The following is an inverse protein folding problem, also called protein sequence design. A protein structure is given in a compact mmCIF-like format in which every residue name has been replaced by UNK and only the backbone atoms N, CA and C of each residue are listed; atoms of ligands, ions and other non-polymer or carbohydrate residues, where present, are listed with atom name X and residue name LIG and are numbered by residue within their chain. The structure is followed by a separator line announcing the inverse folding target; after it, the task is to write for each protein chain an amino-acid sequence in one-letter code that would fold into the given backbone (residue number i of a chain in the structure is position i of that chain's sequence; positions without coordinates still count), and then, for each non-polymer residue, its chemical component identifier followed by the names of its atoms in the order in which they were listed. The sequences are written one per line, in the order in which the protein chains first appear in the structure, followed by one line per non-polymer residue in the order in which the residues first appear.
data_IF_060215481613
#
_entry.id   IF_060215481613
#
_cell.length_a   1.000
_cell.length_b   1.000
_cell.length_c   1.000
_cell.angle_alpha   90.00
_cell.angle_beta   90.00
_cell.angle_gamma   90.00
#
_symmetry.space_group_name_H-M   'P 1'
#
loop_
_entity.id
_entity.type
_entity.pdbx_description
1 polymer ?
#
# COMPACT_ATOMS: atom_id res chain seq x y z
N UNK A 1 0.91 -9.21 -22.25
CA UNK A 1 0.20 -9.19 -21.37
C UNK A 1 -0.54 -10.42 -20.77
N UNK A 2 -1.07 -10.96 -21.66
CA UNK A 2 -1.35 -12.79 -20.71
C UNK A 2 -0.31 -13.30 -19.84
N UNK A 3 0.84 -13.18 -20.32
CA UNK A 3 1.52 -13.55 -19.40
C UNK A 3 2.33 -13.05 -18.22
N UNK A 4 2.20 -11.81 -17.65
CA UNK A 4 2.17 -11.07 -16.86
C UNK A 4 1.06 -11.35 -15.81
N UNK A 5 -0.17 -11.15 -16.89
CA UNK A 5 -1.53 -11.62 -15.80
C UNK A 5 -1.71 -13.09 -15.40
N UNK A 6 -1.32 -14.26 -16.48
CA UNK A 6 -0.66 -15.31 -15.40
C UNK A 6 -0.20 -15.69 -14.43
N UNK A 7 1.07 -14.96 -14.35
CA UNK A 7 2.54 -15.00 -13.10
C UNK A 7 2.20 -14.58 -12.20
N UNK A 8 0.94 -13.11 -12.43
CA UNK A 8 0.24 -12.30 -11.20
C UNK A 8 -0.75 -13.68 -10.51
N UNK A 9 -1.62 -13.85 -11.28
CA UNK A 9 -2.51 -14.81 -10.77
C UNK A 9 -2.19 -16.11 -10.00
N UNK A 10 -0.90 -16.08 -10.77
CA UNK A 10 -0.15 -17.79 -10.22
C UNK A 10 0.28 -17.31 -8.76
N UNK A 11 1.20 -16.26 -8.45
CA UNK A 11 1.75 -15.91 -6.97
C UNK A 11 0.57 -15.06 -6.12
N UNK A 12 -0.85 -14.75 -6.53
CA UNK A 12 -2.05 -14.21 -5.70
C UNK A 12 -2.93 -15.34 -5.70
N UNK A 13 -2.95 -16.26 -6.22
CA UNK A 13 -4.01 -17.35 -6.10
C UNK A 13 -4.92 -17.03 -4.39
N UNK A 14 -4.20 -17.48 -3.94
CA UNK A 14 -4.64 -17.71 -2.48
C UNK A 14 -5.85 -16.54 -2.36
N UNK A 15 -5.51 -15.28 -2.60
CA UNK A 15 -6.68 -14.13 -2.75
C UNK A 15 -7.72 -14.13 -3.64
N UNK A 16 -7.50 -14.92 -4.65
CA UNK A 16 -8.53 -15.36 -5.87
C UNK A 16 -9.26 -16.30 -5.07
N UNK A 17 -8.92 -17.02 -4.51
CA UNK A 17 -9.79 -18.35 -3.94
C UNK A 17 -10.15 -18.27 -2.90
N UNK A 18 -9.68 -17.19 -1.67
CA UNK A 18 -10.29 -16.79 -0.41
C UNK A 18 -10.79 -16.22 -0.31
N UNK A 19 -12.33 -16.02 -1.62
CA UNK A 19 -13.72 -15.64 -1.07
C UNK A 19 -14.59 -17.02 -0.24
N UNK A 20 -15.20 -16.53 1.07
CA UNK A 20 -15.26 -17.64 1.90
C UNK A 20 -16.70 -18.05 1.27
N UNK A 21 -16.85 -18.85 0.29
CA UNK A 21 -18.07 -20.21 1.13
C UNK A 21 -17.68 -20.67 1.58
N UNK A 22 -18.49 -21.24 2.97
CA UNK A 22 -18.10 -22.12 3.87
C UNK A 22 -17.87 -23.40 3.00
N UNK A 23 -17.09 -24.15 4.12
CA UNK A 23 -16.43 -25.22 4.75
C UNK A 23 -15.12 -25.88 4.52
N UNK A 24 -14.55 -26.14 5.79
CA UNK A 24 -14.13 -27.45 5.55
C UNK A 24 -13.24 -28.15 4.70
N UNK A 25 -11.55 -27.84 5.13
CA UNK A 25 -10.81 -28.58 5.35
C UNK A 25 -9.36 -29.21 4.93
N UNK A 26 -8.60 -29.45 6.13
CA UNK A 26 -7.13 -29.36 5.83
C UNK A 26 -6.39 -29.95 4.41
N UNK A 27 -5.31 -29.12 4.17
CA UNK A 27 -4.29 -29.89 3.49
C UNK A 27 -3.51 -28.79 3.12
N UNK A 28 -2.04 -29.61 3.49
CA UNK A 28 -0.63 -29.33 3.72
C UNK A 28 0.05 -28.79 2.63
N UNK A 29 0.50 -27.94 1.65
CA UNK A 29 0.51 -27.46 0.69
C UNK A 29 2.07 -27.08 0.69
N UNK A 30 3.12 -27.64 0.96
CA UNK A 30 4.40 -26.98 0.99
C UNK A 30 4.79 -26.93 -0.36
N UNK A 31 5.18 -25.33 -0.53
CA UNK A 31 5.60 -24.80 -2.06
C UNK A 31 6.93 -23.93 -1.89
N UNK A 32 7.34 -24.02 -3.01
CA UNK A 32 9.17 -23.64 -2.82
C UNK A 32 9.06 -22.30 -2.02
N UNK A 33 9.85 -22.36 -1.09
CA UNK A 33 10.43 -21.25 -0.86
C UNK A 33 10.87 -20.13 -1.65
N UNK A 34 10.31 -19.29 -2.43
CA UNK A 34 10.63 -18.56 -3.55
C UNK A 34 11.63 -17.22 -2.73
N UNK A 35 13.23 -17.58 -2.86
CA UNK A 35 14.41 -17.05 -2.09
C UNK A 35 13.86 -15.80 -1.40
N UNK A 36 13.65 -15.93 0.00
CA UNK A 36 13.49 -14.67 0.72
C UNK A 36 13.95 -13.55 0.53
N UNK A 37 13.65 -12.34 -0.36
CA UNK A 37 14.37 -11.41 0.00
C UNK A 37 14.00 -10.43 1.23
N UNK A 38 14.30 -11.19 2.56
CA UNK A 38 14.23 -10.78 4.04
C UNK A 38 14.88 -9.52 4.74
N UNK A 39 14.40 -8.55 3.64
CA UNK A 39 14.92 -6.65 3.47
C UNK A 39 13.26 -6.29 4.36
N UNK A 40 13.59 -5.63 4.94
CA UNK A 40 12.56 -4.07 5.29
C UNK A 40 13.00 -3.21 4.02
N UNK A 41 11.21 -3.22 3.82
CA UNK A 41 11.30 -2.54 2.26
C UNK A 41 10.49 -1.25 2.28
N UNK A 42 10.56 0.29 1.56
CA UNK A 42 9.69 0.71 1.65
C UNK A 42 9.34 1.37 0.14
N UNK A 43 7.99 1.61 0.46
CA UNK A 43 7.14 1.86 -1.08
C UNK A 43 6.44 3.20 -0.59
N UNK A 44 6.14 4.12 -1.63
CA UNK A 44 5.37 5.27 -1.63
C UNK A 44 4.50 4.72 -3.08
N UNK A 45 3.21 5.22 -2.49
CA UNK A 45 2.12 5.08 -3.54
C UNK A 45 1.44 6.89 -3.47
N UNK A 46 0.88 6.76 -4.64
CA UNK A 46 0.23 7.49 -5.12
C UNK A 46 -1.54 7.40 -5.36
N UNK A 47 -2.34 7.83 -4.76
CA UNK A 47 -3.61 7.99 -4.94
C UNK A 47 -4.32 9.10 -5.55
N UNK A 48 -5.00 9.01 -7.05
CA UNK A 48 -5.58 10.42 -7.60
C UNK A 48 -6.98 10.77 -6.53
N UNK A 49 -7.53 9.75 -6.22
CA UNK A 49 -8.68 10.34 -5.68
C UNK A 49 -9.56 9.46 -4.44
N UNK A 50 -10.34 10.11 -3.54
CA UNK A 50 -10.88 9.09 -2.57
C UNK A 50 -12.38 9.40 -2.32
N UNK A 51 -12.93 8.91 -2.81
CA UNK A 51 -14.75 9.61 -2.59
C UNK A 51 -15.20 8.90 -1.29
N UNK A 52 -14.84 7.82 -0.83
CA UNK A 52 -15.26 6.93 0.75
C UNK A 52 -14.50 7.34 1.70
N UNK A 53 -13.87 8.98 1.85
CA UNK A 53 -12.54 8.93 2.62
C UNK A 53 -12.51 7.67 4.43
N UNK A 54 -13.79 7.84 5.00
CA UNK A 54 -13.69 7.32 6.12
C UNK A 54 -13.58 5.87 6.25
N UNK A 55 -14.44 5.22 5.40
CA UNK A 55 -14.23 3.99 4.81
C UNK A 55 -12.54 3.24 4.66
N UNK A 56 -12.65 4.19 2.94
CA UNK A 56 -10.72 3.92 2.55
C UNK A 56 -10.03 3.55 4.20
N UNK A 57 -10.00 5.02 4.57
CA UNK A 57 -8.79 5.54 5.20
C UNK A 57 -8.89 3.83 6.77
N UNK A 58 -10.11 3.61 7.11
CA UNK A 58 -10.56 2.15 8.17
C UNK A 58 -9.87 1.36 7.65
N UNK A 59 -10.00 0.49 6.27
CA UNK A 59 -9.89 -0.39 5.47
C UNK A 59 -8.05 -0.43 5.20
N UNK A 60 -7.37 0.93 4.98
CA UNK A 60 -6.04 1.13 4.67
C UNK A 60 -5.67 0.30 6.01
N UNK A 61 -5.87 1.31 7.46
CA UNK A 61 -5.02 0.91 8.49
C UNK A 61 -5.36 -0.39 8.56
N UNK A 62 -6.77 -0.89 8.90
CA UNK A 62 -6.93 -2.57 8.71
C UNK A 62 -5.85 -3.21 8.14
N UNK A 63 -6.07 -2.99 6.85
CA UNK A 63 -4.99 -3.92 6.14
C UNK A 63 -3.16 -3.51 6.56
N UNK A 64 -3.11 -2.40 6.92
CA UNK A 64 -1.96 -1.95 7.86
C UNK A 64 -1.13 -2.92 8.77
N UNK A 65 -2.26 -3.35 9.78
CA UNK A 65 -2.45 -3.87 10.88
C UNK A 65 -2.58 -5.14 10.80
N UNK A 66 -3.23 -5.89 9.86
CA UNK A 66 -3.34 -7.40 9.63
C UNK A 66 -1.92 -7.60 8.87
N UNK A 67 -1.37 -7.11 7.88
CA UNK A 67 0.21 -7.24 7.12
C UNK A 67 0.66 -6.92 7.81
N UNK A 68 1.21 -5.87 9.10
CA UNK A 68 2.32 -5.87 10.09
C UNK A 68 3.30 -4.84 9.68
N UNK A 69 2.72 -3.85 8.18
CA UNK A 69 2.99 -2.32 7.77
C UNK A 69 3.04 -1.39 8.57
N UNK A 70 3.99 -0.94 8.55
CA UNK A 70 4.20 0.74 9.21
C UNK A 70 4.62 1.56 8.02
N UNK A 71 3.83 3.16 8.96
CA UNK A 71 4.45 3.97 7.72
C UNK A 71 3.01 5.02 8.01
N UNK A 72 2.60 5.66 6.52
CA UNK A 72 1.88 7.08 6.73
C UNK A 72 0.80 6.91 5.26
N UNK A 73 -0.37 7.20 5.90
CA UNK A 73 -1.68 7.83 5.01
C UNK A 73 -1.58 9.72 5.15
N UNK A 74 -0.95 10.34 3.96
CA UNK A 74 -1.27 11.58 3.96
C UNK A 74 -1.72 12.08 2.98
N UNK A 75 -2.73 13.19 3.57
CA UNK A 75 -3.17 14.07 2.90
C UNK A 75 -2.94 15.32 3.04
N UNK A 76 -2.74 16.42 1.74
CA UNK A 76 -2.61 17.39 1.25
C UNK A 76 -3.15 18.00 0.13
N UNK A 77 -4.82 18.57 0.16
CA UNK A 77 -5.29 19.43 -0.84
C UNK A 77 -5.90 18.01 -1.25
N UNK A 78 -5.77 17.56 -2.69
CA UNK A 78 -6.10 16.62 -3.74
C UNK A 78 -5.24 15.63 -3.66
N UNK A 79 -4.15 15.67 -3.08
CA UNK A 79 -2.28 14.87 -3.40
C UNK A 79 -3.12 14.10 -2.11
N UNK A 80 -3.02 12.22 -2.25
CA UNK A 80 -2.89 11.39 -1.43
C UNK A 80 -2.03 10.38 -1.59
N UNK A 81 -1.63 10.53 -0.54
CA UNK A 81 0.10 9.81 -0.40
C UNK A 81 0.10 8.25 0.52
N UNK A 82 0.50 7.51 0.06
CA UNK A 82 0.63 5.94 1.19
C UNK A 82 2.18 5.76 1.29
N UNK A 83 2.75 6.01 2.32
CA UNK A 83 3.80 5.14 2.79
C UNK A 83 4.45 4.20 3.75
N UNK A 84 4.57 3.22 2.84
CA UNK A 84 4.53 1.42 3.54
C UNK A 84 6.20 0.80 4.31
N UNK A 85 6.23 0.85 4.59
CA UNK A 85 7.05 -0.22 5.19
C UNK A 85 7.10 -1.12 5.95
N UNK A 86 7.55 -1.87 5.53
CA UNK A 86 7.69 -3.23 6.11
C UNK A 86 7.96 -4.75 5.17
N UNK A 87 8.09 -6.19 5.32
CA UNK A 87 8.51 -7.26 4.79
C UNK A 87 7.94 -6.73 2.70
N UNK A 88 8.85 -7.69 2.32
CA UNK A 88 8.34 -7.12 0.43
C UNK A 88 6.86 -8.12 0.37
N UNK A 89 6.82 -9.00 0.83
CA UNK A 89 5.69 -9.80 0.42
C UNK A 89 3.75 -9.30 0.98
N UNK A 90 4.60 -8.63 2.81
CA UNK A 90 3.58 -8.21 2.91
C UNK A 90 3.20 -6.78 2.42
N UNK A 91 4.43 -5.74 1.71
CA UNK A 91 3.74 -4.41 0.80
C UNK A 91 2.91 -5.68 -0.28
N UNK A 92 3.62 -6.90 -1.26
CA UNK A 92 3.09 -6.67 -2.20
C UNK A 92 1.62 -7.35 -2.25
N UNK A 93 1.49 -8.08 -1.04
CA UNK A 93 0.46 -8.45 -0.62
C UNK A 93 -1.03 -7.08 -0.37
N UNK A 94 -0.12 -6.26 0.29
CA UNK A 94 -1.16 -5.11 0.73
C UNK A 94 -1.52 -4.47 -1.19
N UNK A 95 -0.76 -4.26 -1.84
CA UNK A 95 -0.65 -3.73 -3.45
C UNK A 95 -1.85 -4.84 -4.36
N UNK A 96 -2.06 -6.34 -3.54
CA UNK A 96 -3.02 -7.24 -4.08
C UNK A 96 -4.45 -6.56 -3.54
N UNK A 97 -4.37 -6.57 -2.62
CA UNK A 97 -5.67 -6.27 -1.66
C UNK A 97 -6.47 -4.65 -2.22
N UNK A 98 -5.63 -3.50 -2.61
CA UNK A 98 -5.44 -2.51 -2.71
C UNK A 98 -6.25 -2.30 -4.40
N UNK A 99 -5.55 -3.46 -5.28
CA UNK A 99 -6.26 -3.30 -6.58
C UNK A 99 -7.44 -4.05 -6.72
N UNK A 100 -7.85 -5.32 -5.62
CA UNK A 100 -8.92 -5.86 -5.93
C UNK A 100 -9.94 -6.08 -4.92
N UNK A 101 -9.98 -5.14 -3.79
CA UNK A 101 -11.23 -5.21 -2.91
C UNK A 101 -11.48 -3.80 -3.40
N UNK A 102 -13.30 -3.82 -2.95
CA UNK A 102 -13.97 -2.77 -3.22
C UNK A 102 -13.67 -1.36 -2.47
N UNK A 103 -12.75 -0.95 -2.01
CA UNK A 103 -12.57 -0.34 -1.17
C UNK A 103 -13.20 1.47 -0.98
N UNK A 104 -13.03 1.73 -2.44
CA UNK A 104 -14.28 3.18 -2.86
C UNK A 104 -15.72 3.22 -3.37
N UNK A 105 -16.47 4.19 -3.45
CA UNK A 105 -17.28 4.33 -4.38
C UNK A 105 -17.24 5.26 -5.41
N UNK A 106 -18.02 4.84 -6.67
CA UNK A 106 -18.19 5.57 -8.37
C UNK A 106 -18.75 6.88 -7.77
N UNK A 107 -19.75 7.39 -8.89
CA UNK A 107 -19.83 8.38 -9.07
C UNK A 107 -21.42 8.77 -8.80
N UNK A 108 -21.58 7.17 -9.06
CA UNK A 108 -23.32 6.77 -8.23
C UNK A 108 -23.14 6.38 -7.01
N UNK A 109 -22.29 5.79 -6.18
CA UNK A 109 -22.31 5.89 -4.79
C UNK A 109 -22.29 4.56 -4.91
N UNK A 110 -22.12 3.76 -5.66
CA UNK A 110 -21.84 2.12 -5.56
C UNK A 110 -20.15 1.39 -5.54
N UNK A 111 -20.32 0.53 -4.34
CA UNK A 111 -18.86 0.30 -4.24
C UNK A 111 -17.65 -0.15 -5.75
N UNK A 112 -17.03 0.73 -5.38
CA UNK A 112 -15.84 -0.09 -6.50
C UNK A 112 -14.45 0.10 -6.12
N UNK A 113 -13.97 -0.64 -6.96
CA UNK A 113 -12.54 -0.77 -6.70
C UNK A 113 -11.26 0.33 -7.48
N UNK A 114 -10.10 0.58 -5.94
CA UNK A 114 -9.52 1.54 -6.72
C UNK A 114 -8.64 1.10 -8.55
N UNK A 115 -8.67 2.10 -9.12
CA UNK A 115 -8.34 1.96 -10.72
C UNK A 115 -7.15 3.17 -10.57
N UNK A 116 -6.87 3.71 -9.89
CA UNK A 116 -5.75 5.20 -10.18
C UNK A 116 -4.97 5.36 -8.70
N UNK A 117 -4.16 3.75 -8.84
CA UNK A 117 -2.87 3.80 -8.03
C UNK A 117 -2.00 3.64 -8.44
N UNK A 118 -0.88 4.45 -8.34
CA UNK A 118 0.76 4.66 -8.73
C UNK A 118 1.52 4.17 -8.44
N UNK A 119 2.67 3.43 -8.04
CA UNK A 119 3.74 3.14 -7.07
C UNK A 119 4.74 4.25 -7.77
N UNK A 120 5.24 5.07 -6.86
CA UNK A 120 5.62 6.42 -6.89
C UNK A 120 7.56 5.85 -6.80
N UNK A 121 7.34 4.87 -5.61
CA UNK A 121 9.28 4.53 -5.56
C UNK A 121 9.11 3.19 -4.74
N UNK A 122 9.52 2.33 -4.85
CA UNK A 122 9.67 0.72 -4.25
C UNK A 122 11.52 0.53 -3.56
N UNK A 123 11.77 0.57 -2.62
CA UNK A 123 13.51 0.81 -2.48
C UNK A 123 13.44 -0.06 -0.88
N UNK A 124 14.43 -0.85 -0.90
CA UNK A 124 14.87 -1.74 0.25
C UNK A 124 15.58 -0.57 0.87
N UNK A 125 15.23 -1.00 2.46
CA UNK A 125 15.79 -0.16 3.59
C UNK A 125 17.19 -1.06 4.51
N UNK A 126 17.78 -0.77 5.08
CA UNK A 126 18.65 -1.68 5.96
C UNK A 126 17.46 -1.95 7.15
N UNK A 127 17.65 -2.97 7.89
CA UNK A 127 16.45 -3.07 8.89
C UNK A 127 16.32 -2.92 10.00
N UNK A 128 17.63 -1.86 9.99
CA UNK A 128 18.18 -0.47 11.23
C UNK A 128 17.46 0.57 11.28
N UNK A 129 16.79 0.66 9.97
CA UNK A 129 15.95 1.95 9.61
C UNK A 129 14.24 1.68 9.77
N UNK A 130 14.04 1.35 10.85
CA UNK A 130 12.72 1.54 11.18
C UNK A 130 12.20 2.69 11.63
N UNK A 131 11.90 3.61 10.46
CA UNK A 131 11.47 4.61 10.56
C UNK A 131 10.32 5.21 10.61
N UNK A 132 9.11 4.10 10.71
CA UNK A 132 7.67 4.41 11.32
C UNK A 132 7.03 3.09 12.35
N UNK A 133 7.62 3.60 13.40
CA UNK A 133 6.56 2.41 14.46
C UNK A 133 5.47 2.01 14.70
N UNK A 134 4.92 2.91 13.95
CA UNK A 134 3.05 2.46 13.63
C UNK A 134 2.72 2.91 12.01
N UNK A 135 1.58 2.59 12.00
CA UNK A 135 0.44 3.26 10.73
C UNK A 135 -0.02 4.30 11.69
N UNK A 136 -0.18 5.56 11.03
CA UNK A 136 -0.79 6.74 10.43
C UNK A 136 -1.44 7.37 9.99
N UNK A 137 -2.48 8.12 10.05
CA UNK A 137 -3.30 8.69 9.42
C UNK A 137 -2.87 10.05 9.33
N UNK A 138 -2.26 11.27 8.73
CA UNK A 138 -2.06 12.59 8.99
C UNK A 138 -2.55 13.36 7.72
N UNK A 139 -2.83 14.75 8.14
CA UNK A 139 -3.37 15.52 7.17
C UNK A 139 -2.17 16.57 7.33
N UNK A 140 -2.15 17.48 5.99
CA UNK A 140 -0.99 18.70 5.81
C UNK A 140 -1.36 19.86 5.48
N UNK A 141 -1.21 20.84 5.55
CA UNK A 141 -1.82 22.30 4.75
C UNK A 141 -1.24 22.77 4.14
N UNK A 142 0.14 22.44 3.72
CA UNK A 142 1.51 23.40 3.44
C UNK A 142 2.38 21.80 3.12
N UNK A 143 2.97 22.70 1.70
CA UNK A 143 3.99 21.58 1.44
C UNK A 143 5.09 21.64 2.37
N UNK A 144 5.20 22.78 3.18
CA UNK A 144 6.69 22.90 4.25
C UNK A 144 6.31 21.48 5.43
N UNK A 145 5.03 21.35 5.48
CA UNK A 145 5.01 20.84 6.15
C UNK A 145 4.84 18.97 5.87
N UNK A 146 4.72 18.91 5.05
CA UNK A 146 4.55 17.56 4.16
C UNK A 146 5.85 17.44 4.08
N UNK A 147 6.81 18.41 3.75
CA UNK A 147 8.34 18.53 3.66
C UNK A 147 8.94 17.77 4.57
N UNK A 148 8.85 18.90 6.12
CA UNK A 148 9.39 18.43 6.99
C UNK A 148 8.92 16.43 7.38
N UNK A 149 7.94 16.20 7.21
CA UNK A 149 7.25 15.02 7.33
C UNK A 149 8.94 13.73 7.07
N UNK A 150 8.53 14.03 5.23
CA UNK A 150 10.03 13.36 4.79
C UNK A 150 11.61 13.47 5.18
N UNK A 151 11.79 14.67 5.85
CA UNK A 151 12.58 15.22 6.20
C UNK A 151 13.34 14.35 7.63
N UNK A 152 12.42 14.61 8.59
CA UNK A 152 12.16 13.81 9.88
C UNK A 152 12.41 12.65 10.01
N UNK A 153 11.43 12.00 8.76
CA UNK A 153 11.87 10.26 7.97
C UNK A 153 13.22 10.27 7.57
N UNK A 154 14.10 10.75 7.54
CA UNK A 154 15.29 10.81 6.31
C UNK A 154 15.17 10.16 5.06
N UNK A 155 13.83 10.50 4.40
CA UNK A 155 13.50 10.04 3.10
C UNK A 155 13.49 11.75 2.07
N UNK A 156 14.00 12.78 2.35
CA UNK A 156 14.42 14.05 1.50
C UNK A 156 14.62 13.80 -0.01
N UNK A 157 15.67 12.91 -0.35
CA UNK A 157 15.77 12.28 -1.71
C UNK A 157 14.66 11.84 -2.29
N UNK A 158 13.25 11.06 -1.95
CA UNK A 158 12.34 10.64 -2.07
C UNK A 158 10.90 12.03 -2.19
N UNK A 159 11.22 12.98 -1.38
CA UNK A 159 10.28 13.66 -1.53
C UNK A 159 10.41 14.61 -2.76
N UNK A 160 12.05 15.06 -2.70
CA UNK A 160 12.17 15.63 -4.03
C UNK A 160 12.11 15.21 -5.65
N UNK A 161 12.33 14.02 -5.86
CA UNK A 161 12.30 13.16 -6.63
C UNK A 161 10.57 12.64 -7.25
N UNK A 162 9.81 12.50 -6.42
CA UNK A 162 8.57 11.67 -6.68
C UNK A 162 7.18 12.51 -5.77
N UNK A 163 7.85 13.40 -4.73
CA UNK A 163 6.38 14.24 -4.24
C UNK A 163 6.51 15.38 -4.75
N UNK A 164 7.41 16.38 -5.16
CA UNK A 164 6.94 17.73 -5.54
C UNK A 164 6.86 18.18 -7.08
N UNK A 165 6.78 17.27 -7.30
CA UNK A 165 5.92 17.41 -8.98
C UNK A 165 4.96 16.48 -8.77
N UNK A 166 3.88 16.63 -7.73
CA UNK A 166 2.65 16.03 -7.35
C UNK A 166 1.79 17.00 -7.15
N UNK A 167 2.45 18.29 -6.16
CA UNK A 167 1.87 18.92 -5.36
C UNK A 167 1.83 20.30 -6.20
N UNK A 168 2.43 20.49 -7.10
CA UNK A 168 2.54 21.38 -7.84
C UNK A 168 1.28 21.79 -8.58
#
# INVERSE_FOLDING_TARGET
MIHELVLWIQQNLRHVLSQPEAASSSEKGTWPESATDDGLWLTLLHLDHMRARTKYVKTVEKWASELRLTGRLMFMGKTILILLQGDRSNIKEYLVLQKTSKVDVDSSGKKCKEKMISVLSETKVPTEHKRFLAFEVKEYSTLEELQKEFETAGLQGLFSECVLGLVK
#
